data_IF_556523546615
#
_entry.id   IF_556523546615
#
_cell.length_a   1.000
_cell.length_b   1.000
_cell.length_c   1.000
_cell.angle_alpha   90.00
_cell.angle_beta   90.00
_cell.angle_gamma   90.00
#
_symmetry.space_group_name_H-M   'P 1'
#
loop_
_entity.id
_entity.type
_entity.pdbx_description
1 polymer ?
#
# COMPACT_ATOMS: atom_id res chain seq x y z
N UNK A 1 -13.15 -17.59 19.32
CA UNK A 1 -13.15 -17.20 18.11
C UNK A 1 -12.59 -15.91 18.04
N UNK A 2 -11.13 -15.55 18.12
CA UNK A 2 -10.78 -13.91 17.95
C UNK A 2 -11.37 -13.11 16.61
N UNK A 3 -12.18 -12.52 16.56
CA UNK A 3 -12.60 -11.33 15.36
C UNK A 3 -10.85 -10.97 15.01
N UNK A 4 -10.43 -11.58 14.08
CA UNK A 4 -9.33 -10.63 13.44
C UNK A 4 -9.72 -9.42 12.97
N UNK A 5 -9.24 -8.28 13.72
CA UNK A 5 -9.41 -6.94 13.58
C UNK A 5 -8.79 -6.65 12.18
N UNK A 6 -10.04 -5.75 11.52
CA UNK A 6 -9.27 -5.85 10.06
C UNK A 6 -8.05 -4.86 10.36
N UNK A 7 -6.84 -5.08 10.64
CA UNK A 7 -5.40 -4.32 10.45
C UNK A 7 -5.50 -3.61 8.79
N UNK A 8 -5.45 -2.71 8.71
CA UNK A 8 -4.31 -2.09 7.67
C UNK A 8 -3.32 -0.99 7.83
N UNK A 9 -2.50 -0.91 7.13
CA UNK A 9 -1.10 0.09 6.93
C UNK A 9 -1.68 1.29 6.21
N UNK A 10 -1.34 2.66 6.58
CA UNK A 10 -1.06 3.36 6.21
C UNK A 10 0.02 3.71 5.71
N UNK A 11 0.02 3.57 4.48
CA UNK A 11 1.50 4.09 3.29
C UNK A 11 1.36 5.16 2.92
N UNK A 12 2.82 5.85 2.65
CA UNK A 12 2.93 6.63 2.05
C UNK A 12 3.00 7.27 1.05
N UNK A 13 2.39 8.16 0.18
CA UNK A 13 2.13 8.29 -1.03
C UNK A 13 2.73 10.00 -1.49
N UNK A 14 3.17 10.04 -2.53
CA UNK A 14 3.75 11.23 -3.02
C UNK A 14 2.68 11.98 -3.20
N UNK A 15 3.08 13.30 -2.86
CA UNK A 15 2.02 14.53 -2.81
C UNK A 15 1.47 14.40 -4.01
N UNK A 16 0.83 15.01 -4.79
CA UNK A 16 -0.21 15.25 -6.31
C UNK A 16 0.85 15.82 -7.39
N UNK A 17 0.82 14.64 -8.39
CA UNK A 17 2.09 15.10 -9.67
C UNK A 17 3.16 15.46 -9.69
N UNK A 18 3.76 14.81 -8.40
CA UNK A 18 5.21 14.54 -8.82
C UNK A 18 5.25 12.93 -9.51
N UNK A 19 6.13 13.40 -10.50
CA UNK A 19 6.20 12.51 -11.52
C UNK A 19 7.30 11.00 -11.46
N UNK A 20 7.73 10.91 -10.07
CA UNK A 20 9.29 10.06 -9.66
C UNK A 20 8.19 9.47 -8.59
N UNK A 21 7.90 7.91 -8.37
CA UNK A 21 7.69 7.42 -7.23
C UNK A 21 8.83 7.72 -6.74
N UNK A 22 8.57 8.24 -4.77
CA UNK A 22 9.80 7.92 -3.91
C UNK A 22 10.36 6.63 -3.45
N UNK A 23 9.54 6.13 -4.01
CA UNK A 23 10.05 4.38 -3.10
C UNK A 23 10.12 3.55 -4.34
N UNK A 24 10.93 2.75 -4.93
CA UNK A 24 10.81 1.20 -5.18
C UNK A 24 9.68 0.48 -4.98
N UNK A 25 8.84 0.07 -5.79
CA UNK A 25 7.80 -0.94 -5.20
C UNK A 25 8.01 -2.08 -4.58
N UNK A 26 9.71 -2.68 -4.79
CA UNK A 26 10.04 -3.39 -3.10
C UNK A 26 10.84 -3.04 -2.00
N UNK A 27 10.95 -1.83 -1.90
CA UNK A 27 10.73 -0.89 -0.78
C UNK A 27 9.71 -0.76 0.00
N UNK A 28 8.61 -0.41 -0.74
CA UNK A 28 7.17 0.06 -0.77
C UNK A 28 6.69 -1.31 0.38
N UNK A 29 7.07 -2.60 -0.29
CA UNK A 29 6.34 -4.08 0.21
C UNK A 29 7.36 -4.19 1.69
N UNK A 30 8.30 -3.69 1.95
CA UNK A 30 9.26 -3.95 2.76
C UNK A 30 9.26 -3.26 4.08
N UNK A 31 8.21 -1.93 3.94
CA UNK A 31 7.84 -0.73 4.40
C UNK A 31 6.37 -1.01 5.59
N UNK A 32 5.55 -1.96 4.46
CA UNK A 32 4.38 -2.73 4.82
C UNK A 32 4.39 -3.16 5.91
N UNK A 33 5.54 -4.64 5.54
CA UNK A 33 5.34 -5.64 6.35
C UNK A 33 6.30 -5.30 7.55
N UNK A 34 7.43 -4.54 7.56
CA UNK A 34 8.06 -3.92 9.23
C UNK A 34 6.84 -3.23 9.87
N UNK A 35 5.76 -2.44 8.87
CA UNK A 35 4.78 -1.86 9.57
C UNK A 35 3.69 -2.37 10.57
N UNK A 36 3.79 -3.51 9.89
CA UNK A 36 2.60 -4.51 10.33
C UNK A 36 2.93 -4.87 11.95
N UNK A 37 4.16 -4.55 12.38
CA UNK A 37 4.46 -5.05 13.54
C UNK A 37 4.81 -3.66 14.68
N UNK A 38 4.34 -2.20 13.97
CA UNK A 38 4.60 -1.09 14.71
C UNK A 38 3.82 -0.86 15.96
N UNK A 39 4.53 -0.63 16.93
CA UNK A 39 3.70 0.04 18.08
C UNK A 39 3.15 1.97 18.06
N UNK A 40 1.93 1.55 17.94
CA UNK A 40 1.22 3.00 17.74
C UNK A 40 1.23 3.93 18.55
N UNK A 41 2.30 3.87 19.76
CA UNK A 41 2.43 4.88 20.35
C UNK A 41 3.97 5.15 20.39
N UNK A 42 4.76 4.52 20.22
CA UNK A 42 6.34 4.45 19.69
C UNK A 42 6.49 4.79 18.56
N UNK A 43 6.09 4.21 17.46
CA UNK A 43 6.07 4.29 15.94
C UNK A 43 7.46 3.23 16.25
N UNK A 44 7.60 2.23 16.43
CA UNK A 44 8.99 1.22 16.34
C UNK A 44 8.49 0.03 16.55
N UNK A 45 9.03 -0.58 15.43
CA UNK A 45 9.01 -1.98 14.72
C UNK A 45 10.19 -2.98 15.46
N UNK A 46 10.10 -4.01 15.50
CA UNK A 46 11.65 -4.85 15.80
C UNK A 46 11.30 -5.95 15.05
N UNK A 47 10.50 -6.74 14.08
CA UNK A 47 10.41 -7.48 13.11
C UNK A 47 11.93 -8.36 12.70
N UNK A 48 12.46 -9.26 12.99
CA UNK A 48 13.28 -9.98 12.34
C UNK A 48 13.00 -10.48 11.00
N UNK A 49 14.63 -10.58 10.49
CA UNK A 49 14.73 -10.85 8.96
C UNK A 49 13.86 -12.11 8.59
N UNK A 50 13.90 -13.31 9.32
CA UNK A 50 13.14 -14.45 8.83
C UNK A 50 11.62 -13.46 8.90
N UNK A 51 10.87 -13.11 9.85
CA UNK A 51 9.74 -12.25 10.19
C UNK A 51 9.19 -11.92 8.82
N UNK A 52 10.77 -11.27 8.61
CA UNK A 52 9.79 -10.10 7.04
C UNK A 52 10.34 -10.87 6.08
N UNK A 53 11.19 -12.21 6.17
CA UNK A 53 10.67 -13.02 4.93
C UNK A 53 9.41 -13.70 4.46
N UNK A 54 9.36 -14.29 5.80
CA UNK A 54 7.96 -14.85 6.03
C UNK A 54 6.47 -14.22 5.60
N UNK A 55 6.53 -12.69 5.62
CA UNK A 55 5.42 -11.93 5.17
C UNK A 55 5.81 -11.85 3.62
N UNK A 56 6.76 -11.25 3.28
CA UNK A 56 6.87 -10.73 1.64
C UNK A 56 7.61 -11.95 0.40
N UNK A 57 7.60 -12.86 1.61
CA UNK A 57 8.73 -13.69 0.38
C UNK A 57 10.62 -13.32 -0.36
N UNK A 58 10.57 -12.40 0.56
CA UNK A 58 11.76 -11.70 0.18
C UNK A 58 13.25 -12.19 0.52
N UNK A 59 14.35 -12.91 -0.08
CA UNK A 59 15.44 -13.10 0.26
C UNK A 59 16.09 -11.79 1.48
N UNK A 60 17.13 -12.28 2.65
CA UNK A 60 17.43 -11.30 3.02
C UNK A 60 18.27 -10.68 2.79
N UNK A 61 19.10 -10.69 1.82
CA UNK A 61 19.93 -9.06 1.12
C UNK A 61 18.91 -8.45 0.29
N UNK A 62 17.85 -8.99 0.19
CA UNK A 62 16.97 -7.91 -0.37
C UNK A 62 16.34 -6.95 0.27
N UNK A 63 16.08 -7.61 1.47
CA UNK A 63 15.29 -6.98 2.68
C UNK A 63 16.36 -5.89 3.23
N UNK A 64 17.36 -5.89 2.98
CA UNK A 64 18.39 -5.42 3.47
C UNK A 64 18.64 -4.16 3.01
N UNK A 65 19.16 -4.45 1.48
CA UNK A 65 18.86 -3.21 0.59
C UNK A 65 17.78 -2.11 0.40
N UNK A 66 16.90 -3.21 0.69
CA UNK A 66 15.30 -2.11 0.76
C UNK A 66 15.09 -1.50 2.18
N UNK A 67 15.81 -1.70 3.03
CA UNK A 67 15.76 -1.26 4.64
C UNK A 67 17.40 -0.07 4.04
N UNK A 68 18.42 -0.25 3.43
CA UNK A 68 18.96 0.86 3.52
C UNK A 68 18.47 1.73 2.57
N UNK A 69 17.96 1.42 1.47
CA UNK A 69 16.97 2.81 0.72
C UNK A 69 15.36 3.66 1.56
N UNK A 70 15.12 3.12 2.25
CA UNK A 70 14.15 3.50 2.99
C UNK A 70 14.59 4.32 3.87
N UNK A 71 15.75 4.25 5.09
CA UNK A 71 16.41 4.64 5.28
C UNK A 71 17.48 6.24 4.69
N UNK A 72 17.51 6.40 3.54
CA UNK A 72 18.11 6.84 3.20
C UNK A 72 17.22 7.78 2.49
N UNK A 73 16.27 7.15 2.04
CA UNK A 73 14.73 8.45 2.01
C UNK A 73 14.09 8.85 2.65
N UNK A 74 14.87 8.55 3.95
CA UNK A 74 13.67 9.20 5.32
C UNK A 74 12.78 8.60 5.63
N UNK A 75 12.37 7.06 5.14
CA UNK A 75 11.04 6.81 5.80
C UNK A 75 10.72 6.05 6.78
N UNK A 76 12.31 6.12 7.04
CA UNK A 76 12.30 4.88 8.63
C UNK A 76 13.81 5.59 9.03
N UNK A 77 14.36 5.11 10.54
CA UNK A 77 15.42 5.15 10.86
C UNK A 77 15.67 3.81 11.71
N UNK A 78 16.64 3.63 11.86
CA UNK A 78 17.51 1.84 12.15
C UNK A 78 18.29 2.51 12.93
N UNK A 79 18.07 1.38 14.24
CA UNK A 79 19.03 1.42 15.59
C UNK A 79 19.42 -0.24 15.95
N UNK A 80 20.33 -0.19 16.60
CA UNK A 80 20.58 -1.71 17.39
C UNK A 80 20.96 -1.96 18.84
N UNK A 81 19.86 -2.65 19.21
CA UNK A 81 20.08 -2.69 20.62
C UNK A 81 20.13 -4.52 20.84
N UNK A 82 21.08 -4.69 21.37
CA UNK A 82 22.04 -6.65 21.39
C UNK A 82 21.37 -6.88 20.05
N UNK A 83 20.70 -8.16 20.10
CA UNK A 83 20.52 -8.54 18.45
C UNK A 83 19.83 -8.14 17.88
N UNK A 84 18.65 -6.93 18.30
CA UNK A 84 17.65 -6.97 17.91
C UNK A 84 17.83 -5.29 16.98
N UNK A 85 17.03 -5.32 15.88
CA UNK A 85 16.84 -4.06 14.89
C UNK A 85 15.55 -3.65 15.36
N UNK A 86 15.54 -2.12 15.30
CA UNK A 86 14.80 -1.32 15.96
C UNK A 86 14.71 -0.44 14.53
N UNK A 87 13.54 -0.28 13.90
CA UNK A 87 13.03 0.36 12.64
C UNK A 87 11.94 1.28 13.53
N UNK A 88 12.36 2.53 13.35
CA UNK A 88 11.31 3.55 14.32
C UNK A 88 10.62 4.18 13.09
N UNK A 89 9.65 4.85 12.38
CA UNK A 89 8.78 5.41 11.86
C UNK A 89 8.72 6.40 11.69
N UNK A 90 9.32 7.38 10.34
CA UNK A 90 8.93 8.76 10.48
C UNK A 90 7.67 9.36 9.64
N UNK A 91 6.54 9.91 10.01
CA UNK A 91 5.36 10.30 9.90
C UNK A 91 5.47 11.29 8.92
N UNK A 92 5.70 10.86 7.41
CA UNK A 92 5.19 11.54 6.42
C UNK A 92 3.81 11.54 5.78
N UNK A 93 3.35 12.63 5.57
CA UNK A 93 1.54 13.08 5.65
C UNK A 93 0.81 12.94 4.61
N UNK A 94 1.08 11.57 3.55
CA UNK A 94 -0.09 11.01 2.95
C UNK A 94 0.49 9.59 2.75
N UNK A 95 -0.81 9.06 2.82
CA UNK A 95 -0.98 7.63 3.17
C UNK A 95 -2.46 7.23 2.29
N UNK A 96 -1.91 5.77 1.89
CA UNK A 96 -3.18 4.66 1.36
C UNK A 96 -3.24 3.71 2.06
N UNK A 97 -4.06 3.43 2.16
CA UNK A 97 -4.76 2.01 3.43
C UNK A 97 -4.18 1.14 2.27
N UNK A 98 -4.10 0.13 3.46
CA UNK A 98 -3.79 -1.36 2.57
C UNK A 98 -3.95 -2.67 3.61
N UNK A 99 -4.68 -3.76 3.18
CA UNK A 99 -4.72 -4.19 4.42
C UNK A 99 -3.27 -5.67 4.06
N UNK A 100 -3.31 -5.66 5.91
CA UNK A 100 -1.62 -6.81 6.12
C UNK A 100 -2.50 -7.84 5.74
N UNK A 101 -3.37 -8.74 5.32
CA UNK A 101 -4.17 -9.77 5.03
C UNK A 101 -3.74 -10.41 3.51
N UNK A 102 -3.31 -8.80 2.85
CA UNK A 102 -2.27 -9.06 1.49
C UNK A 102 -1.14 -10.00 1.58
N UNK A 103 -0.33 -9.35 2.79
CA UNK A 103 0.95 -10.21 2.83
C UNK A 103 0.90 -11.57 3.03
N UNK A 104 -0.27 -12.40 3.96
CA UNK A 104 -0.54 -13.55 4.07
C UNK A 104 -0.80 -13.97 2.91
N UNK A 105 -1.08 -14.06 2.11
CA UNK A 105 -1.54 -14.68 0.36
C UNK A 105 -0.01 -15.11 0.08
N UNK A 106 -0.08 -16.70 0.27
CA UNK A 106 1.48 -17.97 0.26
C UNK A 106 1.79 -18.15 -1.48
N UNK A 107 0.73 -18.20 -2.01
CA UNK A 107 0.56 -18.24 -3.50
C UNK A 107 1.73 -16.79 -4.35
N UNK A 108 0.95 -15.36 -3.38
CA UNK A 108 1.88 -14.18 -4.30
C UNK A 108 3.25 -14.17 -4.00
N UNK A 109 4.23 -14.07 -5.00
CA UNK A 109 5.75 -13.97 -5.00
C UNK A 109 5.79 -12.69 -3.99
N UNK A 110 7.31 -12.31 -4.00
CA UNK A 110 8.05 -10.84 -3.92
C UNK A 110 7.53 -9.68 -4.45
N UNK A 111 7.75 -10.41 -6.02
CA UNK A 111 7.81 -9.62 -7.20
C UNK A 111 5.85 -9.25 -7.17
N UNK A 112 5.25 -10.04 -7.30
CA UNK A 112 3.76 -9.99 -7.80
C UNK A 112 2.91 -8.78 -6.54
N UNK A 113 3.13 -9.46 -5.29
CA UNK A 113 3.25 -8.43 -4.06
C UNK A 113 3.60 -7.15 -4.37
N UNK A 114 5.14 -6.86 -4.81
CA UNK A 114 5.20 -5.14 -4.92
C UNK A 114 4.52 -4.79 -6.27
N UNK A 115 4.57 -5.70 -7.24
CA UNK A 115 3.91 -5.08 -8.57
C UNK A 115 2.16 -4.23 -7.84
N UNK A 116 1.82 -5.74 -7.01
CA UNK A 116 0.05 -4.79 -6.75
C UNK A 116 0.07 -3.98 -5.88
N UNK A 117 1.19 -3.77 -4.70
CA UNK A 117 1.01 -2.10 -4.23
C UNK A 117 1.42 -1.31 -4.92
N UNK A 118 2.05 -1.10 -5.90
CA UNK A 118 3.00 -0.33 -6.13
C UNK A 118 1.61 0.44 -7.48
N UNK A 119 0.77 -0.65 -7.94
CA UNK A 119 -0.31 -0.14 -8.90
C UNK A 119 -1.31 -0.13 -8.24
N UNK A 120 -1.59 0.06 -7.11
CA UNK A 120 -2.65 0.71 -6.18
C UNK A 120 -3.41 2.01 -6.27
N UNK A 121 -2.15 3.24 -6.43
CA UNK A 121 -2.11 4.02 -6.10
C UNK A 121 -2.73 4.64 -8.10
N UNK A 122 -2.33 3.90 -8.71
CA UNK A 122 -3.24 3.88 -10.68
C UNK A 122 -4.73 3.38 -10.70
N UNK A 123 -4.99 2.56 -9.66
CA UNK A 123 -6.26 1.95 -9.88
C UNK A 123 -7.18 3.06 -10.16
N UNK A 124 -8.38 2.63 -10.71
CA UNK A 124 -9.88 2.88 -11.00
C UNK A 124 -10.32 2.42 -9.84
N UNK A 125 -11.22 2.54 -8.98
CA UNK A 125 -11.73 1.33 -8.12
C UNK A 125 -13.29 1.84 -8.16
N UNK A 126 -14.11 0.54 -8.67
CA UNK A 126 -15.18 0.59 -8.86
C UNK A 126 -15.52 -1.09 -7.78
N UNK A 127 -16.90 -0.67 -7.56
CA UNK A 127 -17.17 -1.45 -6.28
C UNK A 127 -16.33 -2.83 -5.91
N UNK A 128 -16.28 -3.61 -6.84
CA UNK A 128 -15.48 -4.77 -6.38
C UNK A 128 -13.95 -4.94 -7.48
N UNK A 129 -13.69 -3.90 -8.23
CA UNK A 129 -12.73 -4.39 -8.95
C UNK A 129 -11.52 -2.80 -9.00
N UNK A 130 -10.77 -3.00 -9.46
CA UNK A 130 -9.36 -1.98 -9.40
C UNK A 130 -9.27 -2.01 -10.99
N UNK A 131 -9.38 -1.09 -11.40
CA UNK A 131 -9.65 -0.90 -13.23
C UNK A 131 -7.92 -0.13 -13.14
N UNK A 132 -7.00 -0.48 -14.08
CA UNK A 132 -6.06 0.09 -14.20
C UNK A 132 -6.22 0.62 -16.27
N UNK A 133 -5.95 1.91 -16.19
CA UNK A 133 -5.75 2.17 -17.45
C UNK A 133 -4.93 2.43 -18.40
N UNK A 134 -3.74 1.98 -18.02
CA UNK A 134 -2.31 2.06 -18.65
C UNK A 134 -1.93 0.90 -19.19
N UNK A 135 -1.02 1.19 -20.30
CA UNK A 135 -0.35 0.07 -21.14
C UNK A 135 0.58 -0.49 -19.86
N UNK A 136 1.15 -1.07 -20.75
CA UNK A 136 2.52 -1.93 -19.44
C UNK A 136 4.09 -0.68 -19.49
N UNK A 137 4.16 0.20 -20.74
CA UNK A 137 5.06 0.59 -21.31
C UNK A 137 4.76 2.04 -20.42
N UNK A 138 3.46 2.60 -20.51
CA UNK A 138 3.20 3.49 -19.47
C UNK A 138 3.38 3.20 -17.96
N UNK A 139 2.61 2.61 -17.43
CA UNK A 139 2.31 1.97 -15.92
C UNK A 139 4.39 1.37 -15.79
N UNK A 140 5.42 0.97 -16.36
CA UNK A 140 6.26 0.64 -16.36
C UNK A 140 7.29 2.14 -15.38
N UNK A 141 6.81 3.08 -16.09
CA UNK A 141 7.71 4.67 -15.82
C UNK A 141 6.92 4.99 -14.90
N UNK A 142 5.59 4.82 -14.63
CA UNK A 142 4.97 5.24 -13.44
C UNK A 142 5.16 4.18 -12.08
N UNK A 143 5.74 3.24 -12.09
CA UNK A 143 5.77 2.63 -10.74
C UNK A 143 7.29 2.01 -10.81
N UNK A 144 7.97 2.19 -11.61
CA UNK A 144 9.49 1.91 -11.71
C UNK A 144 9.86 0.65 -12.18
N UNK A 145 8.87 -0.02 -12.63
CA UNK A 145 9.45 -1.37 -12.80
C UNK A 145 9.89 -1.85 -13.99
N UNK A 146 10.54 -3.29 -14.48
CA UNK A 146 10.89 -2.88 -16.21
C UNK A 146 9.44 -3.63 -16.62
N UNK A 147 9.29 -2.83 -17.90
CA UNK A 147 7.92 -3.45 -18.59
C UNK A 147 7.89 -5.58 -18.79
N UNK A 148 8.82 -6.05 -18.83
CA UNK A 148 8.78 -7.35 -18.88
C UNK A 148 8.43 -8.38 -17.78
N UNK A 149 8.71 -7.35 -16.22
CA UNK A 149 8.55 -7.92 -15.54
C UNK A 149 7.03 -7.25 -14.64
N UNK A 150 6.40 -6.27 -15.56
CA UNK A 150 5.25 -6.17 -15.44
C UNK A 150 4.25 -6.91 -16.10
N UNK A 151 4.66 -7.09 -17.53
CA UNK A 151 3.79 -8.52 -18.05
C UNK A 151 4.25 -10.08 -17.64
N UNK A 152 5.27 -10.28 -16.92
CA UNK A 152 5.00 -11.88 -16.42
C UNK A 152 3.90 -11.87 -15.24
N UNK A 153 4.21 -10.13 -14.55
CA UNK A 153 3.31 -10.19 -13.15
C UNK A 153 1.46 -10.06 -13.62
N UNK A 154 1.28 -9.59 -14.63
CA UNK A 154 -0.29 -9.66 -15.15
C UNK A 154 -0.65 -11.07 -15.44
N UNK A 155 0.28 -11.71 -16.29
CA UNK A 155 -0.01 -13.17 -16.61
C UNK A 155 0.22 -14.08 -15.84
N UNK A 156 0.90 -13.92 -14.62
CA UNK A 156 0.55 -14.58 -13.48
C UNK A 156 -0.50 -14.65 -12.64
N UNK A 157 -0.83 -13.32 -12.25
CA UNK A 157 -2.07 -12.86 -11.84
C UNK A 157 -3.66 -13.23 -12.17
N UNK A 158 -3.36 -12.86 -13.48
CA UNK A 158 -4.35 -13.57 -14.29
C UNK A 158 -4.71 -14.63 -14.00
N UNK A 159 -3.56 -15.84 -14.29
CA UNK A 159 -3.83 -17.22 -13.90
C UNK A 159 -4.20 -17.42 -12.42
N UNK A 160 -4.20 -16.84 -11.32
CA UNK A 160 -4.14 -17.15 -9.97
C UNK A 160 -5.70 -16.53 -9.70
N UNK A 161 -6.15 -15.51 -11.08
CA UNK A 161 -7.86 -15.49 -10.71
C UNK A 161 -7.64 -13.83 -9.52
N UNK A 162 -6.38 -13.26 -9.64
CA UNK A 162 -5.78 -11.74 -8.91
C UNK A 162 -6.46 -10.82 -10.01
N UNK A 163 -6.39 -11.07 -11.54
CA UNK A 163 -6.47 -10.40 -12.51
C UNK A 163 -7.27 -10.32 -13.54
N UNK A 164 -7.74 -9.77 -14.82
CA UNK A 164 -8.51 -10.04 -15.44
C UNK A 164 -7.88 -9.19 -16.54
N UNK A 165 -7.84 -9.63 -18.05
CA UNK A 165 -7.15 -8.65 -19.00
C UNK A 165 -5.94 -8.45 -19.22
N UNK A 166 -4.97 -9.54 -18.58
CA UNK A 166 -3.22 -9.28 -18.90
C UNK A 166 -2.62 -8.66 -20.18
N UNK A 167 -3.44 -8.86 -21.08
CA UNK A 167 -2.53 -8.57 -22.39
C UNK A 167 -4.10 -7.84 -22.85
N UNK A 168 -4.52 -7.02 -22.09
CA UNK A 168 -5.23 -5.63 -22.66
C UNK A 168 -4.84 -4.49 -22.01
N UNK A 169 -5.76 -2.97 -22.69
CA UNK A 169 -4.96 -2.12 -22.12
C UNK A 169 -5.93 -1.80 -20.73
N UNK A 170 -6.84 -2.43 -20.72
CA UNK A 170 -7.74 -2.18 -19.15
C UNK A 170 -7.00 -3.61 -18.22
N UNK A 171 -6.64 -3.26 -17.15
CA UNK A 171 -6.61 -4.32 -16.56
C UNK A 171 -7.88 -4.16 -14.84
N UNK A 172 -7.77 -5.37 -14.55
CA UNK A 172 -9.23 -5.35 -13.56
C UNK A 172 -8.22 -5.92 -12.53
N UNK A 173 -8.07 -5.82 -11.54
CA UNK A 173 -7.55 -6.20 -10.33
C UNK A 173 -8.82 -6.79 -9.39
N UNK A 174 -8.98 -8.20 -8.93
CA UNK A 174 -10.11 -8.09 -8.72
C UNK A 174 -9.63 -8.02 -6.57
N UNK A 175 -10.38 -7.20 -6.41
CA UNK A 175 -10.10 -6.42 -4.75
C UNK A 175 -10.14 -7.54 -3.89
N UNK A 176 -11.57 -8.19 -4.07
CA UNK A 176 -12.16 -9.17 -2.66
C UNK A 176 -10.93 -10.24 -2.63
N UNK A 177 -10.50 -10.97 -3.97
CA UNK A 177 -9.04 -11.57 -4.04
C UNK A 177 -8.32 -11.29 -3.36
N UNK A 178 -7.88 -10.10 -2.93
CA UNK A 178 -6.56 -9.48 -2.81
C UNK A 178 -7.01 -8.69 -1.44
N UNK A 179 -7.89 -9.10 -0.77
CA UNK A 179 -8.41 -8.66 0.61
C UNK A 179 -8.33 -7.17 0.69
N UNK A 180 -8.70 -6.38 -0.12
CA UNK A 180 -8.78 -5.09 -0.12
C UNK A 180 -10.25 -4.56 -0.56
N UNK A 181 -11.11 -5.00 -0.81
CA UNK A 181 -12.36 -4.59 -0.96
C UNK A 181 -12.84 -4.14 0.16
N UNK A 182 -12.79 -4.41 1.45
CA UNK A 182 -13.14 -3.81 3.07
C UNK A 182 -12.78 -2.17 2.57
N UNK A 183 -10.95 -2.08 2.62
CA UNK A 183 -10.99 -0.88 3.19
C UNK A 183 -11.04 0.28 1.92
N UNK A 184 -11.33 0.04 0.96
CA UNK A 184 -12.57 0.94 -0.38
C UNK A 184 -13.67 1.57 0.31
N UNK A 185 -14.99 0.20 0.99
CA UNK A 185 -15.65 0.60 1.23
C UNK A 185 -15.74 1.53 2.65
N UNK A 186 -15.00 1.42 3.45
CA UNK A 186 -14.05 2.60 4.78
C UNK A 186 -13.96 3.74 3.75
N UNK A 187 -12.58 3.95 3.00
CA UNK A 187 -12.38 5.37 2.84
C UNK A 187 -13.38 5.87 2.35
N UNK A 188 -14.44 5.38 1.06
CA UNK A 188 -15.46 5.49 0.76
C UNK A 188 -16.42 6.21 1.60
N UNK A 189 -17.03 5.37 3.08
CA UNK A 189 -18.03 6.02 4.26
C UNK A 189 -16.95 7.17 4.86
N UNK A 190 -15.81 7.36 4.84
CA UNK A 190 -14.91 8.28 5.46
C UNK A 190 -14.68 9.78 5.00
N UNK A 191 -15.00 9.57 3.75
CA UNK A 191 -14.98 10.63 2.67
C UNK A 191 -15.94 11.06 2.70
N UNK A 192 -17.60 10.67 2.43
CA UNK A 192 -18.90 10.83 2.79
C UNK A 192 -19.40 11.66 3.95
N UNK A 193 -18.79 10.56 5.16
CA UNK A 193 -18.77 11.40 6.82
C UNK A 193 -17.83 12.59 6.72
N UNK A 194 -16.96 13.11 6.33
CA UNK A 194 -15.88 14.26 6.24
C UNK A 194 -16.32 14.79 5.45
N UNK A 195 -17.06 14.92 4.45
CA UNK A 195 -17.99 15.90 3.25
C UNK A 195 -19.35 16.26 4.04
N UNK A 196 -19.91 15.18 4.75
CA UNK A 196 -21.13 15.67 5.49
C UNK A 196 -20.77 16.49 6.59
N UNK A 197 -19.57 16.38 7.59
CA UNK A 197 -19.17 17.37 8.69
C UNK A 197 -18.71 18.64 7.69
N UNK A 198 -18.40 18.86 6.61
CA UNK A 198 -17.96 20.50 6.00
C UNK A 198 -19.27 21.03 6.31
N UNK A 199 -20.44 20.19 5.68
CA UNK A 199 -21.72 20.78 5.12
C UNK A 199 -22.27 21.27 6.49
N UNK A 200 -22.30 20.36 7.45
CA UNK A 200 -22.74 20.58 8.43
C UNK A 200 -22.18 21.71 9.45
N UNK A 201 -20.95 22.10 9.67
CA UNK A 201 -20.17 22.92 10.38
C UNK A 201 -20.57 24.61 8.98
N UNK A 202 -20.69 24.78 7.84
CA UNK A 202 -21.15 25.49 6.83
C UNK A 202 -22.97 25.75 7.35
N UNK A 203 -23.61 24.90 7.14
CA UNK A 203 -24.89 25.46 8.05
C UNK A 203 -24.96 26.23 8.95
N UNK A 204 -23.72 25.46 10.35
CA UNK A 204 -23.82 25.97 11.46
C UNK A 204 -23.71 27.62 11.03
N UNK A 205 -22.76 27.68 10.16
CA UNK A 205 -21.77 29.43 9.92
C UNK A 205 -23.07 30.06 9.52
N UNK A 206 -23.87 29.39 8.89
CA UNK A 206 -24.88 30.12 8.12
C UNK A 206 -25.82 30.67 9.09
N UNK A 207 -26.35 29.94 9.79
CA UNK A 207 -27.75 30.23 10.86
C UNK A 207 -26.79 30.91 11.67
N UNK A 208 -25.70 30.92 12.35
CA UNK A 208 -25.12 32.36 13.20
C UNK A 208 -25.54 33.45 12.66
N UNK A 209 -25.42 33.70 11.20
CA UNK A 209 -25.11 34.57 10.38
C UNK A 209 -26.67 35.17 10.27
N UNK A 210 -27.57 34.30 10.21
CA UNK A 210 -29.27 34.72 10.43
C UNK A 210 -29.64 35.11 11.70
N UNK A 211 -29.28 34.73 12.39
CA UNK A 211 -29.48 35.10 13.61
C UNK A 211 -29.31 36.25 14.36
N UNK A 212 -28.10 37.13 13.47
CA UNK A 212 -27.97 38.79 14.06
C UNK A 212 -28.52 39.25 12.99
#
# INVERSE_FOLDING_TARGET
METKRNQFVIYPHPANNEVQPDLDPKDKLIYIAIRRYMDKTTLEAFPSYATITKDTSAAAKTIKKCIDNLVREGYLETRKEGRKIIYKFNNKKQFEPFSYDFLDKPDLSFTEKSYIIASQQYMFKDEEEGKINYNNRELSKLINMPESTISKCNRSLERKGYLEGASEIVKKFQLRELDQLFIWKFKEQDEKIQKNSEDIDYLKRELKRIKL
#
